data_IF_744875120212
#
_entry.id   IF_744875120212
#
_cell.length_a   1.000
_cell.length_b   1.000
_cell.length_c   1.000
_cell.angle_alpha   90.00
_cell.angle_beta   90.00
_cell.angle_gamma   90.00
#
_symmetry.space_group_name_H-M   'P 1'
#
loop_
_entity.id
_entity.type
_entity.pdbx_description
1 polymer ?
#
# COMPACT_ATOMS: atom_id res chain seq x y z
N UNK A 1 -15.76 -47.63 -12.07
CA UNK A 1 -17.06 -46.65 -11.76
C UNK A 1 -16.05 -45.90 -10.81
N UNK A 2 -15.12 -46.13 -9.80
CA UNK A 2 -14.35 -45.64 -8.42
C UNK A 2 -13.61 -44.15 -9.41
N UNK A 3 -12.38 -44.91 -10.41
CA UNK A 3 -11.60 -44.20 -11.47
C UNK A 3 -12.62 -42.64 -12.10
N UNK A 4 -13.73 -42.93 -12.60
CA UNK A 4 -14.32 -41.87 -13.22
C UNK A 4 -14.63 -41.07 -11.99
N UNK A 5 -15.73 -40.84 -11.18
CA UNK A 5 -15.73 -40.06 -10.28
C UNK A 5 -14.44 -39.24 -9.50
N UNK A 6 -13.25 -39.95 -9.52
CA UNK A 6 -11.96 -39.32 -9.31
C UNK A 6 -11.69 -38.20 -10.06
N UNK A 7 -11.28 -38.38 -11.23
CA UNK A 7 -11.27 -37.39 -12.35
C UNK A 7 -12.37 -36.54 -12.54
N UNK A 8 -13.30 -36.73 -12.58
CA UNK A 8 -14.51 -35.42 -12.07
C UNK A 8 -14.63 -34.63 -10.86
N UNK A 9 -14.06 -35.35 -10.32
CA UNK A 9 -13.53 -34.15 -8.47
C UNK A 9 -12.22 -33.55 -9.22
N UNK A 10 -11.44 -33.96 -9.62
CA UNK A 10 -10.08 -33.36 -10.02
C UNK A 10 -10.13 -31.91 -10.55
N UNK A 11 -11.47 -32.61 -11.86
CA UNK A 11 -11.65 -31.44 -12.78
C UNK A 11 -12.55 -30.51 -12.56
N UNK A 12 -12.73 -30.85 -11.25
CA UNK A 12 -14.05 -29.95 -10.28
C UNK A 12 -13.48 -28.75 -9.41
N UNK A 13 -12.62 -29.38 -9.43
CA UNK A 13 -11.41 -28.82 -8.67
C UNK A 13 -10.78 -28.12 -9.41
N UNK A 14 -9.88 -28.27 -10.42
CA UNK A 14 -9.47 -27.19 -11.28
C UNK A 14 -10.05 -26.53 -11.78
N UNK A 15 -11.66 -26.53 -12.10
CA UNK A 15 -12.43 -25.54 -12.80
C UNK A 15 -12.72 -24.58 -11.53
N UNK A 16 -12.73 -25.27 -10.06
CA UNK A 16 -13.10 -24.01 -8.86
C UNK A 16 -11.84 -23.10 -8.30
N UNK A 17 -10.99 -23.78 -8.72
CA UNK A 17 -9.66 -23.05 -8.84
C UNK A 17 -8.98 -21.75 -9.61
N UNK A 18 -9.42 -22.56 -11.07
CA UNK A 18 -9.02 -21.32 -12.11
C UNK A 18 -10.44 -20.05 -11.63
N UNK A 19 -11.62 -20.61 -11.58
CA UNK A 19 -12.91 -19.68 -11.04
C UNK A 19 -12.55 -18.42 -9.77
N UNK A 20 -12.02 -18.75 -9.14
CA UNK A 20 -11.32 -18.03 -8.16
C UNK A 20 -10.29 -17.30 -8.14
N UNK A 21 -8.83 -18.07 -8.84
CA UNK A 21 -8.68 -17.13 -10.10
C UNK A 21 -8.49 -15.57 -10.44
N UNK A 22 -9.65 -16.11 -11.71
CA UNK A 22 -10.03 -15.64 -12.68
C UNK A 22 -11.29 -14.44 -11.62
N UNK A 23 -11.96 -14.27 -10.77
CA UNK A 23 -12.87 -13.73 -10.12
C UNK A 23 -11.76 -12.63 -9.00
N UNK A 24 -10.48 -13.29 -8.42
CA UNK A 24 -9.56 -12.05 -7.81
C UNK A 24 -8.78 -11.23 -9.00
N UNK A 25 -8.80 -11.14 -10.41
CA UNK A 25 -8.83 -10.34 -10.88
C UNK A 25 -9.63 -9.41 -12.13
N UNK A 26 -10.22 -10.25 -11.87
CA UNK A 26 -11.45 -9.43 -13.35
C UNK A 26 -12.39 -8.96 -12.08
N UNK A 27 -12.26 -8.94 -10.80
CA UNK A 27 -13.42 -8.35 -10.12
C UNK A 27 -12.85 -6.52 -9.87
N UNK A 28 -11.72 -6.89 -8.89
CA UNK A 28 -10.93 -5.29 -9.10
C UNK A 28 -10.42 -4.32 -10.30
N UNK A 29 -10.37 -5.57 -11.17
CA UNK A 29 -10.66 -5.17 -12.56
C UNK A 29 -11.73 -4.00 -12.94
N UNK A 30 -12.63 -4.86 -13.10
CA UNK A 30 -14.11 -4.71 -12.95
C UNK A 30 -14.84 -3.25 -12.57
N UNK A 31 -14.09 -3.33 -10.85
CA UNK A 31 -14.40 -2.36 -10.15
C UNK A 31 -13.58 -0.81 -10.54
N UNK A 32 -12.01 -1.03 -10.35
CA UNK A 32 -11.43 -0.29 -11.36
C UNK A 32 -11.59 0.48 -12.46
N UNK A 33 -12.47 -0.31 -12.86
CA UNK A 33 -12.50 0.47 -14.61
C UNK A 33 -14.40 1.14 -14.25
N UNK A 34 -15.05 0.30 -13.49
CA UNK A 34 -16.35 1.27 -13.54
C UNK A 34 -16.61 2.53 -12.34
N UNK A 35 -15.34 2.22 -11.37
CA UNK A 35 -15.19 3.96 -11.21
C UNK A 35 -14.65 4.73 -12.20
N UNK A 36 -13.60 4.12 -12.83
CA UNK A 36 -12.80 5.18 -14.09
C UNK A 36 -14.00 5.80 -15.39
N UNK A 37 -15.22 4.52 -15.47
CA UNK A 37 -16.21 5.00 -16.08
C UNK A 37 -17.09 6.29 -15.65
N UNK A 38 -17.06 5.94 -14.34
CA UNK A 38 -18.04 6.98 -13.74
C UNK A 38 -17.74 7.66 -13.05
N UNK A 39 -16.40 8.40 -13.04
CA UNK A 39 -15.38 9.28 -13.28
C UNK A 39 -15.48 10.15 -14.74
N UNK A 40 -15.31 9.42 -15.51
CA UNK A 40 -15.14 9.91 -16.69
C UNK A 40 -16.70 10.73 -17.50
N UNK A 41 -17.77 10.02 -17.11
CA UNK A 41 -19.04 10.51 -17.74
C UNK A 41 -19.61 11.55 -16.85
N UNK A 42 -18.60 11.79 -15.42
CA UNK A 42 -18.87 13.63 -15.26
C UNK A 42 -18.23 14.37 -15.22
N UNK A 43 -17.23 14.51 -15.91
CA UNK A 43 -15.99 15.27 -16.46
C UNK A 43 -16.04 15.18 -18.21
N UNK A 44 -16.08 16.93 -18.32
CA UNK A 44 -16.27 17.76 -19.71
C UNK A 44 -14.92 17.55 -20.02
N UNK A 45 -14.75 16.27 -21.27
CA UNK A 45 -13.75 15.28 -22.06
C UNK A 45 -13.27 16.76 -23.02
N UNK A 46 -13.94 17.77 -23.22
CA UNK A 46 -13.21 18.66 -24.51
C UNK A 46 -12.65 20.09 -23.40
N UNK A 47 -13.41 20.27 -22.37
CA UNK A 47 -12.70 21.12 -21.27
C UNK A 47 -11.52 20.48 -20.92
N UNK A 48 -11.24 19.44 -20.89
CA UNK A 48 -10.24 18.91 -20.10
C UNK A 48 -8.78 18.39 -21.15
N UNK A 49 -9.35 18.32 -22.08
CA UNK A 49 -8.33 18.37 -23.24
C UNK A 49 -7.78 19.87 -23.63
N UNK A 50 -8.52 20.57 -23.16
CA UNK A 50 -8.17 22.15 -23.55
C UNK A 50 -7.62 22.76 -22.52
N UNK A 51 -7.40 22.28 -21.21
CA UNK A 51 -6.15 22.56 -19.71
C UNK A 51 -5.04 21.43 -20.18
N UNK A 52 -5.29 20.28 -20.30
CA UNK A 52 -3.97 19.65 -21.31
C UNK A 52 -2.73 20.10 -22.04
N UNK A 53 -3.73 20.96 -23.06
CA UNK A 53 -3.14 21.56 -24.42
C UNK A 53 -2.45 22.87 -23.83
N UNK A 54 -3.17 23.55 -23.45
CA UNK A 54 -3.23 24.30 -23.39
C UNK A 54 -2.69 25.45 -21.54
N UNK A 55 -2.84 24.75 -20.97
CA UNK A 55 -2.62 25.44 -19.45
C UNK A 55 -1.67 24.41 -18.49
N UNK A 56 -0.77 23.21 -18.94
CA UNK A 56 -0.79 22.63 -17.91
C UNK A 56 0.95 23.05 -18.26
N UNK A 57 1.60 23.17 -17.42
CA UNK A 57 3.21 23.56 -17.09
C UNK A 57 3.14 22.09 -17.10
N UNK A 58 4.19 21.42 -18.06
CA UNK A 58 4.63 20.16 -18.28
C UNK A 58 5.76 19.73 -17.80
N UNK A 59 6.58 21.46 -17.14
CA UNK A 59 8.26 20.98 -16.61
C UNK A 59 8.14 20.81 -15.18
N UNK A 60 7.08 21.46 -14.38
CA UNK A 60 6.81 20.57 -13.30
C UNK A 60 6.37 19.00 -13.53
N UNK A 61 5.68 18.74 -14.33
CA UNK A 61 5.80 17.10 -14.43
C UNK A 61 6.60 16.60 -14.53
N UNK A 62 7.77 17.03 -15.49
CA UNK A 62 8.93 16.18 -15.37
C UNK A 62 9.84 16.17 -14.13
N UNK A 63 9.80 17.35 -13.66
CA UNK A 63 10.02 17.54 -11.71
C UNK A 63 9.77 16.55 -11.03
N UNK A 64 8.37 16.35 -11.14
CA UNK A 64 7.41 15.47 -9.84
C UNK A 64 8.04 13.82 -10.40
N UNK A 65 8.66 13.17 -12.27
CA UNK A 65 8.92 12.20 -12.33
C UNK A 65 10.54 11.53 -11.91
N UNK A 66 11.27 12.97 -11.73
CA UNK A 66 12.01 12.66 -11.69
C UNK A 66 12.15 12.57 -9.78
N UNK A 67 11.73 13.15 -9.01
CA UNK A 67 11.19 13.12 -7.88
C UNK A 67 10.95 11.61 -7.58
N UNK A 68 9.88 11.79 -8.11
CA UNK A 68 9.44 9.96 -8.13
C UNK A 68 10.35 8.94 -8.25
N UNK A 69 11.35 8.83 -9.08
CA UNK A 69 12.24 8.04 -9.81
C UNK A 69 13.48 7.53 -8.05
N UNK A 70 13.88 8.81 -7.47
CA UNK A 70 14.42 8.93 -6.46
C UNK A 70 13.89 8.52 -5.36
N UNK A 71 11.87 8.29 -5.04
CA UNK A 71 11.78 8.13 -4.03
C UNK A 71 11.64 6.50 -3.72
N UNK A 72 12.11 5.63 -5.17
CA UNK A 72 12.74 4.20 -5.35
C UNK A 72 13.50 4.36 -5.55
N UNK A 73 14.30 4.89 -5.60
CA UNK A 73 16.26 4.44 -4.90
C UNK A 73 15.73 4.58 -3.47
N UNK A 74 15.17 5.65 -2.70
CA UNK A 74 15.74 5.59 -1.06
C UNK A 74 14.98 4.41 -0.87
N UNK A 75 13.75 3.45 -0.97
CA UNK A 75 13.09 2.77 -0.92
C UNK A 75 13.80 1.28 -1.07
N UNK A 76 14.48 1.36 -1.96
CA UNK A 76 15.60 0.17 -2.37
C UNK A 76 17.13 0.35 -1.45
N UNK A 77 17.35 1.11 -0.73
CA UNK A 77 18.20 1.89 -0.18
C UNK A 77 17.89 1.36 1.45
N UNK A 78 16.86 1.73 1.96
CA UNK A 78 15.96 1.43 2.83
C UNK A 78 15.53 -0.14 3.26
N UNK A 79 15.23 -0.65 2.30
CA UNK A 79 15.01 -2.18 2.12
C UNK A 79 15.88 -2.99 1.73
N UNK A 80 17.57 -2.59 1.52
CA UNK A 80 18.40 -3.22 2.09
C UNK A 80 19.23 -3.12 3.01
N UNK A 81 18.83 -2.23 4.01
CA UNK A 81 18.83 -2.19 5.20
C UNK A 81 18.64 -3.54 5.96
N UNK A 82 17.35 -3.74 5.96
CA UNK A 82 16.08 -4.49 6.64
C UNK A 82 17.39 -6.13 6.10
N UNK A 83 17.01 -6.53 4.72
CA UNK A 83 18.19 -7.57 4.12
C UNK A 83 19.15 -7.44 4.48
N UNK A 84 20.26 -6.94 4.53
CA UNK A 84 21.50 -6.95 5.17
C UNK A 84 21.64 -7.36 7.03
N UNK A 85 20.24 -6.71 7.73
CA UNK A 85 20.03 -7.21 8.97
C UNK A 85 19.98 -9.09 9.25
N UNK A 86 19.05 -9.73 7.91
CA UNK A 86 18.81 -10.85 8.01
C UNK A 86 20.17 -11.33 7.06
N UNK A 87 20.94 -11.32 6.93
CA UNK A 87 22.23 -11.68 6.40
C UNK A 87 22.14 -11.68 4.81
N UNK A 88 21.16 -11.25 3.95
CA UNK A 88 20.97 -11.24 2.86
C UNK A 88 21.70 -9.69 1.94
N UNK A 89 22.77 -10.04 1.10
CA UNK A 89 23.53 -9.06 0.74
C UNK A 89 23.37 -8.84 -0.81
N UNK A 90 21.96 -8.00 -0.95
CA UNK A 90 21.18 -8.13 -2.39
C UNK A 90 21.61 -6.50 -2.54
N UNK A 91 22.67 -6.56 -4.27
CA UNK A 91 22.95 -5.31 -4.77
C UNK A 91 21.84 -4.85 -5.13
N UNK A 92 22.36 -3.30 -4.97
CA UNK A 92 21.28 -1.99 -5.28
C UNK A 92 20.09 -1.66 -6.13
N UNK A 93 21.50 -2.12 -7.69
CA UNK A 93 20.48 -2.02 -9.10
C UNK A 93 19.12 -3.45 -9.13
N UNK A 94 19.71 -4.55 -8.46
CA UNK A 94 19.30 -5.72 -8.24
C UNK A 94 17.23 -5.27 -7.35
N UNK A 95 17.73 -4.56 -6.20
CA UNK A 95 16.74 -3.96 -5.38
C UNK A 95 15.87 -3.08 -5.96
N UNK A 96 16.39 -1.58 -6.69
CA UNK A 96 15.82 -0.83 -7.33
C UNK A 96 14.95 -1.14 -8.89
N UNK A 97 15.54 -2.49 -9.37
CA UNK A 97 14.51 -2.92 -10.22
C UNK A 97 13.30 -3.86 -9.73
N UNK A 98 13.67 -4.72 -8.22
CA UNK A 98 12.86 -5.47 -8.04
C UNK A 98 11.25 -4.55 -7.98
N UNK A 99 11.81 -3.40 -7.38
CA UNK A 99 10.38 -2.23 -6.74
C UNK A 99 9.89 -1.73 -8.19
N UNK A 100 10.38 -1.23 -9.26
CA UNK A 100 10.28 -1.00 -10.62
C UNK A 100 9.00 -2.25 -10.93
N UNK A 101 9.69 -2.97 -11.28
CA UNK A 101 8.77 -4.80 -11.20
C UNK A 101 7.89 -4.90 -10.59
N UNK A 102 7.60 -4.21 -8.73
CA UNK A 102 6.33 -4.40 -8.14
C UNK A 102 5.29 -3.30 -8.65
N UNK A 103 5.58 -2.37 -8.70
CA UNK A 103 4.62 -1.62 -8.93
C UNK A 103 3.98 -2.14 -11.22
N UNK A 104 4.87 -2.34 -11.94
CA UNK A 104 4.95 -2.97 -13.06
C UNK A 104 3.53 -4.31 -13.15
N UNK A 105 3.84 -5.14 -12.06
CA UNK A 105 3.56 -6.76 -12.16
C UNK A 105 1.95 -5.74 -10.98
N UNK A 106 1.57 -4.49 -10.09
CA UNK A 106 0.49 -4.45 -9.41
C UNK A 106 -0.11 -3.37 -10.78
N UNK A 107 0.10 -2.69 -11.70
CA UNK A 107 -0.87 -2.34 -12.43
C UNK A 107 -2.05 -3.86 -13.64
N UNK A 108 -1.31 -4.70 -13.10
CA UNK A 108 -2.11 -6.01 -13.83
C UNK A 108 -2.27 -7.02 -12.64
N UNK A 109 -1.91 -6.93 -11.57
CA UNK A 109 -2.52 -7.84 -10.69
C UNK A 109 -2.69 -6.87 -9.18
N UNK A 110 -3.32 -6.59 -8.84
CA UNK A 110 -3.90 -5.88 -7.46
C UNK A 110 -2.97 -6.47 -5.99
N UNK A 111 -1.80 -6.18 -5.10
CA UNK A 111 -1.34 -6.38 -4.64
C UNK A 111 0.13 -7.60 -4.75
N UNK A 112 -0.36 -8.24 -6.10
CA UNK A 112 0.85 -9.06 -6.41
C UNK A 112 1.91 -8.75 -6.55
N UNK A 113 2.32 -7.62 -6.48
CA UNK A 113 3.91 -7.36 -6.97
C UNK A 113 4.60 -7.52 -5.45
N UNK A 114 4.65 -7.29 -4.48
CA UNK A 114 4.75 -7.16 -3.23
C UNK A 114 5.54 -8.65 -3.45
N UNK A 115 4.42 -9.92 -3.56
CA UNK A 115 4.94 -11.48 -3.18
C UNK A 115 5.52 -11.44 -4.64
N UNK A 116 5.62 -11.01 -6.48
CA UNK A 116 6.51 -11.21 -6.76
C UNK A 116 7.93 -10.67 -6.14
N UNK A 117 8.01 -9.13 -6.13
CA UNK A 117 9.43 -8.79 -5.29
C UNK A 117 10.03 -10.03 -4.28
N UNK A 118 9.47 -10.42 -3.42
CA UNK A 118 9.94 -11.48 -2.33
C UNK A 118 10.69 -12.31 -3.03
N UNK A 119 9.87 -13.13 -3.83
CA UNK A 119 9.97 -14.26 -4.70
C UNK A 119 11.62 -13.88 -5.75
N UNK A 120 11.35 -13.21 -6.42
CA UNK A 120 12.95 -12.26 -7.37
C UNK A 120 14.01 -12.45 -6.24
N UNK A 121 13.59 -11.62 -5.69
CA UNK A 121 15.05 -11.55 -3.94
C UNK A 121 15.03 -12.82 -3.64
N UNK A 122 14.17 -14.04 -3.08
CA UNK A 122 14.68 -15.13 -2.74
C UNK A 122 15.25 -15.75 -3.68
N UNK A 123 14.71 -15.97 -4.99
CA UNK A 123 15.45 -16.67 -6.09
C UNK A 123 16.62 -16.12 -6.04
N UNK A 124 17.11 -15.24 -6.63
CA UNK A 124 18.44 -14.10 -7.07
C UNK A 124 19.43 -14.40 -5.78
N UNK A 125 18.92 -14.34 -4.72
CA UNK A 125 20.03 -14.51 -3.35
C UNK A 125 19.84 -15.67 -2.60
N UNK A 126 19.56 -16.82 -3.16
CA UNK A 126 19.64 -18.42 -2.30
C UNK A 126 18.71 -17.62 -1.48
N UNK A 127 17.90 -16.98 -0.79
CA UNK A 127 17.58 -16.76 1.01
C UNK A 127 16.44 -17.33 0.65
N UNK A 128 15.68 -17.73 2.26
CA UNK A 128 14.53 -18.56 2.61
C UNK A 128 13.72 -17.38 2.45
N UNK A 129 12.31 -18.11 1.73
CA UNK A 129 11.31 -16.81 1.16
C UNK A 129 10.56 -16.14 2.32
N UNK A 130 10.36 -16.64 3.60
CA UNK A 130 9.71 -16.79 4.35
C UNK A 130 10.98 -15.46 5.10
N UNK A 131 12.06 -15.32 5.30
CA UNK A 131 12.38 -14.68 5.74
C UNK A 131 12.67 -12.67 4.96
N UNK A 132 12.33 -13.20 3.73
CA UNK A 132 12.58 -11.79 2.49
C UNK A 132 10.58 -11.11 2.78
N UNK A 133 9.88 -12.17 2.62
CA UNK A 133 8.50 -12.11 3.00
C UNK A 133 8.26 -10.99 4.61
N UNK A 134 8.85 -11.15 5.57
CA UNK A 134 8.85 -10.71 6.77
C UNK A 134 9.64 -9.46 6.75
N UNK A 135 11.03 -9.16 6.69
CA UNK A 135 11.33 -8.08 5.78
C UNK A 135 10.60 -6.93 5.17
N UNK A 136 9.64 -7.79 4.25
CA UNK A 136 8.50 -6.45 3.09
C UNK A 136 7.45 -6.55 4.40
N UNK A 137 7.33 -7.17 5.24
CA UNK A 137 5.67 -6.75 6.34
C UNK A 137 6.54 -6.08 7.00
N UNK A 138 7.57 -6.10 7.41
CA UNK A 138 8.54 -4.59 8.66
C UNK A 138 8.47 -3.63 7.52
N UNK A 139 9.00 -3.34 6.36
CA UNK A 139 8.87 -2.47 5.66
C UNK A 139 7.43 -1.87 5.61
N UNK A 140 6.19 -2.38 4.88
CA UNK A 140 4.56 -2.25 5.05
C UNK A 140 4.70 -1.47 6.68
N UNK A 141 4.97 -1.65 7.61
CA UNK A 141 4.31 -1.72 8.86
C UNK A 141 4.89 -0.21 9.40
N UNK A 142 6.25 0.29 8.74
CA UNK A 142 6.06 1.29 8.89
C UNK A 142 5.73 2.53 8.03
N UNK A 143 5.90 1.61 6.95
CA UNK A 143 5.02 2.80 6.11
C UNK A 143 4.11 2.91 6.92
N UNK A 144 3.21 2.08 7.04
CA UNK A 144 1.76 2.67 8.28
C UNK A 144 1.72 3.54 9.49
N UNK A 145 2.65 3.09 9.92
CA UNK A 145 3.35 3.98 11.29
C UNK A 145 3.15 5.35 10.93
N UNK A 146 4.40 5.50 9.70
CA UNK A 146 4.46 6.71 9.07
C UNK A 146 3.59 7.49 8.81
N UNK A 147 2.38 7.07 7.62
CA UNK A 147 0.89 7.71 7.37
C UNK A 147 0.13 7.76 8.64
N UNK A 148 0.27 7.10 9.82
CA UNK A 148 -0.75 7.68 10.55
C UNK A 148 0.17 8.50 11.55
N UNK A 149 1.03 8.94 11.68
CA UNK A 149 2.37 9.98 12.19
C UNK A 149 1.54 11.07 11.65
N UNK A 150 2.25 10.94 10.09
CA UNK A 150 1.66 12.23 9.12
C UNK A 150 -0.06 12.47 8.84
N UNK A 151 -0.52 11.73 9.44
CA UNK A 151 -2.00 11.65 9.30
C UNK A 151 -2.31 12.60 10.49
N UNK A 152 -1.94 12.20 11.85
CA UNK A 152 -2.03 12.80 13.24
C UNK A 152 -1.35 14.72 12.88
N UNK A 153 -0.25 14.54 12.42
CA UNK A 153 0.08 15.83 12.28
C UNK A 153 -0.36 16.89 11.82
N UNK A 154 -1.05 16.12 10.46
CA UNK A 154 -2.11 17.30 9.44
C UNK A 154 -3.20 17.43 10.02
N UNK A 155 -4.15 16.72 10.90
CA UNK A 155 -4.91 16.55 11.30
C UNK A 155 -4.84 18.25 12.17
N UNK A 156 -3.81 18.35 13.42
CA UNK A 156 -3.51 19.04 13.90
C UNK A 156 -2.84 20.53 13.60
N UNK A 157 -2.31 20.05 12.16
CA UNK A 157 -2.45 22.06 11.23
C UNK A 157 -3.62 21.99 10.17
N UNK A 158 -4.66 21.29 10.18
CA UNK A 158 -5.57 21.54 9.24
C UNK A 158 -6.85 21.02 10.08
N UNK A 159 -6.98 21.33 11.13
CA UNK A 159 -8.20 20.94 11.92
C UNK A 159 -9.07 21.15 11.00
N UNK A 160 -9.58 22.20 10.65
CA UNK A 160 -10.51 22.97 9.68
C UNK A 160 -11.00 22.03 8.53
N UNK A 161 -9.98 21.50 8.24
CA UNK A 161 -10.53 20.63 6.93
C UNK A 161 -11.02 19.18 7.33
N UNK A 162 -10.25 18.79 8.37
CA UNK A 162 -10.89 17.21 9.38
C UNK A 162 -12.66 17.77 9.35
N UNK A 163 -12.45 18.89 10.06
CA UNK A 163 -13.87 19.21 10.82
C UNK A 163 -14.93 18.64 9.31
N UNK A 164 -14.82 19.51 8.54
CA UNK A 164 -15.49 19.80 7.03
C UNK A 164 -15.67 18.31 6.49
N UNK A 165 -14.76 17.28 7.02
CA UNK A 165 -14.89 16.16 6.24
C UNK A 165 -15.47 15.21 6.85
N UNK A 166 -15.31 15.58 8.27
CA UNK A 166 -16.42 14.79 9.21
C UNK A 166 -17.70 15.12 9.17
N UNK A 167 -17.62 16.30 8.98
CA UNK A 167 -19.31 16.59 8.86
C UNK A 167 -19.70 16.34 7.31
N UNK A 168 -19.24 16.30 6.24
CA UNK A 168 -19.67 15.15 4.62
C UNK A 168 -19.56 14.24 5.12
N UNK A 169 -18.97 13.61 6.29
CA UNK A 169 -18.99 11.94 6.11
C UNK A 169 -19.50 11.60 7.28
N UNK A 170 -20.76 11.66 8.08
CA UNK A 170 -20.76 11.86 9.78
C UNK A 170 -20.50 10.30 10.19
N UNK A 171 -20.81 9.04 8.88
CA UNK A 171 -20.93 7.92 9.04
C UNK A 171 -19.35 7.62 9.56
N UNK A 172 -18.27 8.36 8.51
CA UNK A 172 -17.16 7.94 8.94
C UNK A 172 -16.59 8.61 10.23
N UNK A 173 -16.93 9.18 11.12
CA UNK A 173 -17.10 9.83 12.48
C UNK A 173 -17.86 8.96 13.66
N UNK A 174 -18.88 8.60 13.12
CA UNK A 174 -19.31 7.93 14.27
C UNK A 174 -19.37 6.26 14.27
N UNK A 175 -18.89 5.77 12.79
CA UNK A 175 -18.14 4.32 12.97
C UNK A 175 -16.80 4.50 13.62
N UNK A 176 -15.70 5.73 13.31
CA UNK A 176 -14.60 5.55 14.50
C UNK A 176 -15.04 5.75 15.61
N UNK A 177 -15.81 6.41 16.41
CA UNK A 177 -15.89 6.58 17.37
C UNK A 177 -16.60 5.24 18.46
N UNK A 178 -17.48 4.64 17.56
CA UNK A 178 -18.13 3.51 17.46
C UNK A 178 -17.29 2.24 18.26
N UNK A 179 -16.30 2.13 16.75
CA UNK A 179 -15.24 1.31 16.95
C UNK A 179 -14.28 1.79 18.29
N UNK A 180 -13.78 2.80 18.23
CA UNK A 180 -12.55 2.57 19.06
C UNK A 180 -13.38 2.62 20.87
N UNK A 181 -14.61 3.22 21.30
CA UNK A 181 -15.39 2.89 22.46
C UNK A 181 -15.82 1.96 22.45
N UNK A 182 -16.23 1.24 21.75
CA UNK A 182 -17.19 0.19 22.11
C UNK A 182 -15.90 -0.90 22.73
N UNK A 183 -17.02 -1.56 23.78
CA UNK A 183 -16.03 -2.87 24.33
C UNK A 183 -16.08 -3.78 23.94
N UNK A 184 -16.98 -4.03 22.79
CA UNK A 184 -17.63 -5.21 22.20
C UNK A 184 -16.09 -5.61 20.82
N UNK A 185 -15.72 -4.46 20.60
CA UNK A 185 -14.52 -4.54 19.52
C UNK A 185 -13.50 -4.74 20.51
N UNK A 186 -12.97 -4.73 21.36
CA UNK A 186 -11.89 -4.99 22.24
C UNK A 186 -12.16 -6.17 22.68
N UNK A 187 -13.36 -6.41 23.00
CA UNK A 187 -13.32 -8.01 23.52
C UNK A 187 -13.23 -9.38 22.25
N UNK A 188 -13.50 -8.20 20.93
CA UNK A 188 -13.77 -9.12 19.89
C UNK A 188 -12.38 -9.26 19.54
N UNK A 189 -11.54 -7.99 19.80
CA UNK A 189 -9.75 -8.20 19.33
C UNK A 189 -9.39 -9.64 20.16
N UNK A 190 -9.60 -9.71 21.59
CA UNK A 190 -9.15 -9.90 22.78
C UNK A 190 -9.33 -11.61 22.61
N UNK A 191 -10.72 -12.28 21.84
CA UNK A 191 -10.86 -12.98 21.55
C UNK A 191 -10.50 -14.05 20.33
N UNK A 192 -9.90 -12.84 19.40
CA UNK A 192 -9.51 -13.53 18.81
C UNK A 192 -7.70 -13.52 18.82
N UNK A 193 -7.22 -12.89 19.18
CA UNK A 193 -6.10 -13.07 20.28
C UNK A 193 -5.70 -14.07 20.73
N UNK A 194 -6.92 -14.38 21.97
CA UNK A 194 -6.86 -15.87 22.67
C UNK A 194 -6.73 -16.66 21.97
N UNK A 195 -7.81 -16.94 20.85
CA UNK A 195 -7.96 -18.51 19.56
C UNK A 195 -6.49 -18.53 19.34
N UNK A 196 -6.11 -16.99 18.38
CA UNK A 196 -4.51 -17.55 17.83
C UNK A 196 -3.37 -18.29 19.11
N UNK A 197 -3.41 -17.31 20.01
CA UNK A 197 -2.39 -17.94 21.43
C UNK A 197 -2.70 -19.20 21.63
N UNK A 198 -4.04 -19.41 21.27
CA UNK A 198 -4.52 -21.18 21.93
C UNK A 198 -4.06 -21.96 20.52
N UNK A 199 -4.94 -21.74 19.59
CA UNK A 199 -3.81 -22.29 18.42
C UNK A 199 -2.41 -23.00 18.58
N UNK A 200 -1.73 -21.59 18.26
CA UNK A 200 -0.39 -21.66 18.64
C UNK A 200 0.53 -22.97 19.66
N UNK A 201 -0.48 -23.04 21.04
CA UNK A 201 0.02 -23.19 22.01
C UNK A 201 -0.38 -24.92 22.12
N UNK A 202 -1.95 -25.26 21.63
CA UNK A 202 -2.53 -27.02 21.63
C UNK A 202 -1.56 -27.50 20.29
N UNK A 203 -1.58 -26.83 19.03
CA UNK A 203 -1.26 -27.30 17.77
C UNK A 203 0.22 -27.63 17.52
N UNK A 204 1.11 -27.80 18.40
CA UNK A 204 2.54 -27.95 18.48
C UNK A 204 2.89 -29.62 17.90
N UNK A 205 1.64 -29.92 18.25
CA UNK A 205 2.05 -31.44 17.92
C UNK A 205 1.32 -31.53 16.31
N UNK A 206 0.87 -30.55 15.65
CA UNK A 206 0.93 -31.03 14.28
C UNK A 206 1.25 -30.65 13.57
N UNK A 207 1.84 -31.74 12.33
CA UNK A 207 2.75 -31.49 11.24
C UNK A 207 2.49 -30.06 10.38
N UNK A 208 1.44 -29.42 10.04
CA UNK A 208 0.82 -28.69 9.78
C UNK A 208 0.90 -27.52 10.67
N UNK A 209 0.84 -27.26 11.86
CA UNK A 209 1.02 -26.39 12.80
C UNK A 209 2.52 -26.01 12.99
N UNK A 210 3.18 -27.37 12.88
CA UNK A 210 4.97 -26.97 12.88
C UNK A 210 5.36 -26.31 11.39
N UNK A 211 4.75 -26.51 10.48
CA UNK A 211 5.15 -25.56 9.17
C UNK A 211 4.51 -24.25 9.40
N UNK A 212 3.75 -23.72 10.18
CA UNK A 212 2.82 -22.26 9.47
C UNK A 212 3.91 -22.12 11.34
N UNK A 213 4.04 -22.82 12.40
CA UNK A 213 5.00 -22.14 13.71
C UNK A 213 6.47 -21.79 12.71
N UNK A 214 7.05 -22.20 11.69
CA UNK A 214 8.41 -21.99 11.27
C UNK A 214 8.00 -20.67 10.04
N UNK A 215 6.71 -20.72 9.29
CA UNK A 215 7.17 -19.40 8.66
C UNK A 215 6.61 -18.39 9.12
N UNK A 216 5.87 -18.24 10.48
CA UNK A 216 6.10 -17.35 11.33
C UNK A 216 6.92 -16.76 12.47
N UNK A 217 7.98 -17.91 12.58
CA UNK A 217 9.16 -17.62 13.18
C UNK A 217 10.26 -16.53 12.15
N UNK A 218 10.43 -17.24 10.65
CA UNK A 218 10.63 -16.68 9.56
C UNK A 218 9.98 -14.79 9.34
N UNK A 219 8.87 -14.54 9.34
CA UNK A 219 8.28 -13.73 9.05
C UNK A 219 8.77 -12.82 10.33
N UNK A 220 8.60 -13.64 11.78
CA UNK A 220 8.72 -13.05 12.63
C UNK A 220 10.40 -12.09 12.78
N UNK A 221 11.37 -13.18 12.60
CA UNK A 221 12.94 -12.60 12.06
C UNK A 221 13.03 -11.68 11.31
N UNK A 222 12.45 -11.32 10.25
CA UNK A 222 12.41 -10.71 9.33
C UNK A 222 11.77 -9.12 9.64
N UNK A 223 10.54 -9.31 10.76
CA UNK A 223 9.91 -8.16 11.13
C UNK A 223 11.14 -7.41 12.62
N UNK A 224 11.93 -8.21 13.40
CA UNK A 224 12.16 -8.16 14.44
C UNK A 224 14.16 -7.85 13.73
N UNK A 225 14.46 -7.79 12.39
CA UNK A 225 15.54 -7.20 11.65
C UNK A 225 15.54 -6.11 11.65
N UNK A 226 14.09 -4.86 11.96
CA UNK A 226 14.36 -3.93 12.56
C UNK A 226 14.74 -3.31 13.65
N UNK A 227 14.52 -3.82 14.85
CA UNK A 227 14.93 -4.05 16.04
C UNK A 227 16.67 -4.07 16.28
N UNK A 228 17.10 -5.05 15.59
CA UNK A 228 18.57 -5.40 15.71
C UNK A 228 19.31 -4.43 14.59
N UNK A 229 18.94 -3.98 13.42
CA UNK A 229 19.52 -3.29 12.63
C UNK A 229 20.64 -2.49 12.99
N UNK A 230 21.87 -2.75 12.51
CA UNK A 230 23.02 -1.53 12.88
C UNK A 230 22.96 0.16 12.36
N UNK A 231 22.21 -0.12 11.34
CA UNK A 231 21.52 1.47 10.24
C UNK A 231 20.19 2.00 10.70
N UNK A 232 19.71 1.69 12.35
CA UNK A 232 18.50 2.44 12.70
C UNK A 232 18.23 4.15 11.94
N UNK A 233 19.87 4.66 12.40
CA UNK A 233 19.32 6.11 11.90
C UNK A 233 19.47 6.04 10.50
N UNK A 234 19.81 5.16 9.55
CA UNK A 234 19.84 5.40 7.82
C UNK A 234 18.73 4.58 7.59
N UNK A 235 17.99 3.91 8.10
CA UNK A 235 16.49 3.61 7.78
C UNK A 235 15.80 4.52 8.06
N UNK A 236 15.49 5.58 9.65
CA UNK A 236 14.95 6.91 9.10
C UNK A 236 14.80 7.72 8.64
N UNK A 237 16.43 8.13 8.39
CA UNK A 237 16.58 9.12 7.36
C UNK A 237 16.03 8.58 5.87
N UNK A 238 16.58 7.45 5.18
CA UNK A 238 15.58 7.00 4.47
C UNK A 238 13.93 7.34 4.20
N UNK A 239 13.05 6.72 5.33
CA UNK A 239 12.15 6.80 5.78
C UNK A 239 11.58 8.49 5.24
N UNK A 240 12.37 9.39 5.88
CA UNK A 240 11.99 11.00 5.87
C UNK A 240 12.66 11.37 4.45
N UNK A 241 13.20 10.45 3.75
CA UNK A 241 13.72 11.01 2.44
C UNK A 241 12.27 10.63 1.29
N UNK A 242 11.94 9.20 1.61
CA UNK A 242 11.11 8.36 0.92
C UNK A 242 9.27 9.12 0.84
N UNK A 243 9.13 9.33 2.12
CA UNK A 243 7.70 10.42 2.42
C UNK A 243 8.07 11.93 2.36
N UNK A 244 8.97 12.47 1.81
CA UNK A 244 9.84 13.97 1.62
C UNK A 244 9.19 13.94 0.09
N UNK A 245 9.92 12.73 -0.59
CA UNK A 245 9.80 12.53 -1.26
C UNK A 245 8.45 12.70 -2.57
N UNK A 246 7.71 11.60 -1.87
CA UNK A 246 6.34 11.08 -2.09
C UNK A 246 5.32 13.00 -2.06
N UNK A 247 5.47 13.46 -0.34
CA UNK A 247 4.96 14.41 -0.70
C UNK A 247 5.48 15.82 -1.24
N UNK A 248 6.40 16.14 -1.55
CA UNK A 248 7.17 16.63 -2.70
C UNK A 248 6.68 16.69 -4.08
N UNK A 249 6.84 15.43 -4.42
CA UNK A 249 6.68 15.31 -5.69
C UNK A 249 4.85 15.50 -5.73
N UNK A 250 3.71 15.32 -5.23
CA UNK A 250 2.62 15.58 -4.89
C UNK A 250 2.58 17.26 -5.05
N UNK A 251 2.81 18.02 -4.40
CA UNK A 251 3.12 19.07 -4.18
C UNK A 251 3.45 20.15 -5.00
N UNK A 252 4.65 19.78 -5.97
CA UNK A 252 4.99 20.36 -7.13
C UNK A 252 4.03 19.83 -8.21
N UNK A 253 3.14 18.94 -8.09
CA UNK A 253 2.28 18.66 -8.92
C UNK A 253 1.05 19.65 -8.95
N UNK A 254 0.74 20.74 -7.82
CA UNK A 254 -0.07 21.78 -8.09
C UNK A 254 0.60 22.92 -8.60
N UNK A 255 2.04 23.00 -8.53
CA UNK A 255 2.61 24.17 -9.93
C UNK A 255 2.17 23.92 -11.48
N UNK A 256 1.95 22.69 -11.51
CA UNK A 256 1.30 22.15 -13.16
C UNK A 256 0.39 22.94 -13.44
N UNK A 257 -0.71 23.52 -12.51
CA UNK A 257 -2.24 23.79 -13.01
C UNK A 257 -2.85 24.94 -12.47
N UNK A 258 -2.85 25.91 -13.31
CA UNK A 258 -3.23 27.13 -12.85
C UNK A 258 -3.87 27.23 -11.83
N UNK A 259 -5.25 25.59 -11.35
CA UNK A 259 -5.79 26.42 -10.53
C UNK A 259 -5.70 25.56 -9.26
N UNK A 260 -4.85 24.73 -9.00
CA UNK A 260 -4.19 24.15 -7.74
C UNK A 260 -2.86 24.83 -7.38
N UNK A 261 -1.65 26.09 -8.28
CA UNK A 261 -0.80 26.31 -7.84
C UNK A 261 -1.02 27.44 -6.40
N UNK A 262 -1.84 27.92 -6.40
CA UNK A 262 -2.37 29.12 -4.95
C UNK A 262 -2.74 28.44 -3.82
N UNK A 263 -3.41 27.14 -3.86
CA UNK A 263 -4.25 26.67 -2.60
C UNK A 263 -2.75 26.45 -1.40
N UNK A 264 -1.45 26.55 -1.89
CA UNK A 264 -0.41 26.06 -0.65
C UNK A 264 -0.44 25.05 -0.53
N UNK A 265 0.62 24.87 0.95
CA UNK A 265 1.13 23.36 1.10
C UNK A 265 0.42 22.79 2.15
N UNK A 266 -0.70 23.42 2.78
CA UNK A 266 -1.27 22.82 4.28
C UNK A 266 -2.35 21.96 3.05
N UNK A 267 -3.25 22.46 2.13
CA UNK A 267 -3.97 21.79 1.04
C UNK A 267 -2.90 20.57 0.65
N UNK A 268 -2.54 20.81 -0.08
CA UNK A 268 -1.23 19.76 -0.43
C UNK A 268 -0.70 18.41 0.74
N UNK A 269 -0.69 18.89 1.65
CA UNK A 269 -0.67 18.40 2.93
C UNK A 269 -2.15 16.86 3.59
N UNK A 270 -3.39 17.48 3.51
CA UNK A 270 -4.77 17.13 3.44
C UNK A 270 -4.55 16.55 2.18
N UNK A 271 -4.77 16.64 0.77
CA UNK A 271 -4.68 15.98 0.07
C UNK A 271 -3.46 14.58 -0.42
N UNK A 272 -2.83 14.84 0.04
CA UNK A 272 -1.56 13.86 0.61
C UNK A 272 -1.28 12.73 1.79
N UNK A 273 -2.36 13.07 2.62
CA UNK A 273 -2.62 12.19 3.69
C UNK A 273 -3.92 11.28 3.32
N UNK A 274 -5.01 11.73 2.56
CA UNK A 274 -6.42 11.06 2.18
C UNK A 274 -5.87 10.32 1.27
N UNK A 275 -4.95 10.98 0.02
CA UNK A 275 -4.65 9.96 -1.02
C UNK A 275 -3.75 8.78 -0.20
N UNK A 276 -2.79 9.26 0.73
CA UNK A 276 -2.29 7.64 1.23
C UNK A 276 -2.93 7.18 2.10
N UNK A 277 -4.21 7.24 2.40
CA UNK A 277 -5.23 6.44 3.36
C UNK A 277 -5.68 5.92 2.28
N UNK A 278 -6.30 6.04 1.25
CA UNK A 278 -6.83 5.55 0.18
C UNK A 278 -6.28 4.46 -0.60
N UNK A 279 -4.83 4.72 -0.57
CA UNK A 279 -3.99 3.41 -1.27
C UNK A 279 -3.93 2.12 -0.18
N UNK A 280 -4.34 2.34 1.00
CA UNK A 280 -4.93 1.44 1.80
C UNK A 280 -5.85 0.39 1.07
N UNK A 281 -6.86 0.56 -0.02
CA UNK A 281 -7.71 -0.13 -0.88
C UNK A 281 -7.41 -0.99 -1.68
N UNK A 282 -7.56 -2.09 -1.86
CA UNK A 282 -7.24 -2.85 -2.90
C UNK A 282 -7.36 -2.35 -4.61
N UNK A 283 -6.94 -1.69 -5.25
CA UNK A 283 -7.37 -1.13 -6.26
C UNK A 283 -5.85 -1.66 -7.52
N UNK A 284 -6.56 -1.69 -8.43
CA UNK A 284 -5.05 -2.15 -9.22
C UNK A 284 -4.49 -0.51 -9.51
N UNK A 285 -2.94 -0.37 -8.89
CA UNK A 285 -2.40 1.00 -9.18
C UNK A 285 -3.13 1.97 -8.48
N UNK A 286 -3.61 1.98 -7.14
CA UNK A 286 -4.56 2.64 -6.63
C UNK A 286 -5.70 3.35 -7.43
N UNK A 287 -6.04 2.86 -8.71
CA UNK A 287 -6.98 3.33 -9.73
C UNK A 287 -8.61 3.74 -8.96
N UNK A 288 -8.85 4.79 -9.20
CA UNK A 288 -10.40 5.17 -8.45
C UNK A 288 -10.27 6.22 -7.19
N UNK A 289 -9.41 5.34 -6.27
CA UNK A 289 -9.61 5.29 -5.05
C UNK A 289 -8.48 6.70 -4.60
N UNK A 290 -7.70 6.74 -5.23
CA UNK A 290 -6.59 7.75 -4.91
C UNK A 290 -7.49 9.21 -5.62
N UNK A 291 -8.05 8.88 -6.98
CA UNK A 291 -8.54 10.00 -7.29
C UNK A 291 -9.55 10.54 -6.77
N UNK A 292 -10.42 9.57 -6.83
CA UNK A 292 -11.30 10.48 -5.41
C UNK A 292 -11.06 10.76 -4.13
N UNK A 293 -9.93 10.42 -3.98
CA UNK A 293 -9.15 11.36 -2.27
C UNK A 293 -8.45 12.62 -2.58
N UNK A 294 -8.28 12.65 -4.02
CA UNK A 294 -7.38 13.57 -4.40
C UNK A 294 -8.93 14.91 -4.69
N UNK A 295 -9.54 14.37 -5.36
CA UNK A 295 -10.58 15.35 -5.90
C UNK A 295 -11.36 15.49 -4.51
N UNK A 296 -11.35 14.98 -3.31
CA UNK A 296 -12.57 15.22 -2.46
C UNK A 296 -11.59 16.36 -1.34
N UNK A 297 -10.07 15.94 -1.38
CA UNK A 297 -8.89 16.74 -0.35
C UNK A 297 -9.37 18.23 -1.52
N UNK A 298 -9.17 18.46 -2.65
CA UNK A 298 -8.88 19.38 -3.27
C UNK A 298 -10.49 20.52 -2.69
N UNK A 299 -11.82 19.96 -2.86
CA UNK A 299 -13.11 20.52 -2.87
C UNK A 299 -12.93 20.94 -1.35
N UNK A 300 -12.39 20.42 -0.25
CA UNK A 300 -12.53 21.25 0.92
C UNK A 300 -12.10 22.80 1.23
N UNK A 301 -11.05 23.15 0.17
CA UNK A 301 -10.33 24.14 -0.06
C UNK A 301 -10.79 25.45 -1.47
N UNK A 302 -12.23 24.87 -2.29
CA UNK A 302 -12.84 25.45 -3.07
C UNK A 302 -13.06 24.78 -4.30
#
# INVERSE_FOLDING_TARGET
MRILKFGQKLEKEKIKKSLGTVCKVVIPLVVGVGLFYWLYNNVDVEQMKNILRYDVDYTWIGVMLVISTFSHVFRAMRWRLQLRALGIDAPLGVLVVSIFGTYAVNLVFPRLGEVWRCGYISRRQKAPFTKVVGSMVADRLSDTVTVLTLTLVTMCLAWSAFDKFFDAFPQVKDGIFNTVTSPVTWIGVAVVAGLVVALFKLGKHFAFIQKIDNAIAGLWQGFYSITKMKGKRWFLFYTLLIWGCYFTQLYVCFFAFPFTKDLGIVCALVCFVLSSISMGIPTNGGLGAWHIAIIFGLSLYG
#
